data_IF_254459887182
#
_entry.id   IF_254459887182
#
_cell.length_a   1.000
_cell.length_b   1.000
_cell.length_c   1.000
_cell.angle_alpha   90.00
_cell.angle_beta   90.00
_cell.angle_gamma   90.00
#
_symmetry.space_group_name_H-M   'P 1'
#
loop_
_entity.id
_entity.type
_entity.pdbx_description
1 polymer ?
#
# COMPACT_ATOMS: atom_id res chain seq x y z
N UNK A 1 -3.85 -36.69 72.80
CA UNK A 1 -2.91 -36.81 71.38
C UNK A 1 -3.90 -36.18 70.46
N UNK A 2 -3.15 -35.03 69.94
CA UNK A 2 -3.90 -33.87 69.16
C UNK A 2 -2.72 -33.81 68.07
N UNK A 3 -3.79 -34.42 66.59
CA UNK A 3 -2.87 -34.33 65.67
C UNK A 3 -3.42 -32.81 65.05
N UNK A 4 -1.90 -32.28 64.35
CA UNK A 4 -2.04 -30.85 63.86
C UNK A 4 -1.93 -31.05 62.44
N UNK A 5 -2.75 -31.20 61.31
CA UNK A 5 -2.27 -31.36 59.76
C UNK A 5 -2.42 -29.53 59.69
N UNK A 6 -0.73 -29.64 58.87
CA UNK A 6 -0.48 -28.38 58.18
C UNK A 6 -0.84 -28.53 56.61
N UNK A 7 -1.83 -27.67 56.41
CA UNK A 7 -2.08 -28.09 54.95
C UNK A 7 -1.07 -26.48 54.42
N UNK A 8 -0.28 -26.94 53.74
CA UNK A 8 0.56 -26.45 52.66
C UNK A 8 -0.41 -25.56 51.43
N UNK A 9 -0.99 -24.71 51.24
CA UNK A 9 -0.80 -23.84 50.14
C UNK A 9 -0.14 -23.67 49.12
N UNK A 10 0.22 -23.73 48.07
CA UNK A 10 0.51 -23.61 46.75
C UNK A 10 0.24 -22.98 46.08
N UNK A 11 0.79 -21.71 46.15
CA UNK A 11 0.47 -20.67 45.00
C UNK A 11 1.08 -20.49 43.85
N UNK A 12 0.53 -20.72 43.13
CA UNK A 12 1.14 -21.21 41.49
C UNK A 12 0.75 -19.67 41.05
N UNK A 13 1.90 -19.52 41.11
CA UNK A 13 2.23 -17.75 40.52
C UNK A 13 2.29 -17.81 38.61
N UNK A 14 1.49 -17.74 38.42
CA UNK A 14 1.48 -17.99 36.85
C UNK A 14 1.96 -16.41 36.45
N UNK A 15 3.22 -16.76 35.96
CA UNK A 15 3.82 -15.34 35.19
C UNK A 15 3.52 -15.49 33.69
N UNK A 16 2.29 -14.48 33.64
CA UNK A 16 2.36 -14.58 32.07
C UNK A 16 2.87 -13.55 31.56
N UNK A 17 4.37 -14.07 30.89
CA UNK A 17 5.06 -13.12 29.78
C UNK A 17 4.06 -12.78 28.60
N UNK A 18 3.71 -11.22 29.47
CA UNK A 18 3.19 -10.39 28.09
C UNK A 18 4.41 -10.25 27.18
N UNK A 19 4.94 -10.64 26.38
CA UNK A 19 5.64 -10.63 25.09
C UNK A 19 4.55 -9.21 24.24
N UNK A 20 5.31 -8.02 24.19
CA UNK A 20 4.87 -6.77 23.34
C UNK A 20 5.03 -7.61 22.13
N UNK A 21 3.93 -7.62 21.35
CA UNK A 21 3.68 -7.87 19.90
C UNK A 21 4.33 -6.67 19.73
N UNK A 22 5.70 -6.99 18.97
CA UNK A 22 6.27 -5.41 18.44
C UNK A 22 5.85 -5.88 16.97
N UNK A 23 4.73 -4.67 16.77
CA UNK A 23 3.87 -3.97 15.53
C UNK A 23 5.20 -3.98 14.75
N UNK A 24 5.61 -4.68 14.15
CA UNK A 24 6.54 -4.25 13.13
C UNK A 24 5.67 -3.14 12.04
N UNK A 25 5.90 -2.03 12.16
CA UNK A 25 5.46 -0.73 11.59
C UNK A 25 5.71 -0.67 10.18
N UNK A 26 5.06 -1.35 9.07
CA UNK A 26 5.56 -1.18 7.71
C UNK A 26 5.85 0.45 7.73
N UNK A 27 7.09 0.67 7.44
CA UNK A 27 8.13 1.67 7.24
C UNK A 27 8.19 1.84 5.93
N UNK A 28 8.12 3.18 5.68
CA UNK A 28 8.58 3.44 4.04
C UNK A 28 10.18 4.16 4.57
N UNK A 29 10.68 3.68 3.66
CA UNK A 29 12.39 3.50 3.54
C UNK A 29 12.40 4.71 1.99
N UNK A 30 13.57 5.37 2.20
CA UNK A 30 13.67 6.38 1.09
C UNK A 30 15.47 6.41 0.66
N UNK A 31 15.64 6.60 -0.39
CA UNK A 31 16.71 6.47 -0.88
C UNK A 31 17.08 7.32 -2.31
N UNK A 32 17.93 8.18 -2.78
CA UNK A 32 18.52 8.93 -3.19
C UNK A 32 18.76 8.27 -4.45
N UNK A 33 18.56 8.01 -5.87
CA UNK A 33 19.22 7.46 -6.94
C UNK A 33 19.10 8.65 -8.01
N UNK A 34 20.38 9.10 -7.99
CA UNK A 34 20.67 10.30 -9.05
C UNK A 34 19.81 11.28 -8.76
N UNK A 35 19.22 11.63 -9.80
CA UNK A 35 18.25 13.12 -9.51
C UNK A 35 16.47 12.37 -8.82
N UNK A 36 16.29 11.30 -8.43
CA UNK A 36 15.24 10.19 -8.17
C UNK A 36 15.21 10.06 -7.08
N UNK A 37 13.88 10.12 -5.81
CA UNK A 37 14.16 9.45 -4.41
C UNK A 37 13.19 8.25 -4.95
N UNK A 38 13.82 7.05 -4.62
CA UNK A 38 13.34 6.29 -4.55
C UNK A 38 12.22 5.75 -3.52
N UNK A 39 11.21 5.19 -3.43
CA UNK A 39 10.35 4.51 -1.97
C UNK A 39 10.22 3.67 -2.24
N UNK A 40 10.78 2.81 -1.14
CA UNK A 40 10.96 1.45 -0.48
C UNK A 40 9.80 1.56 0.48
N UNK A 41 9.00 0.09 0.47
CA UNK A 41 7.87 -0.63 1.02
C UNK A 41 7.65 -2.04 1.01
N UNK A 42 8.74 -3.02 1.02
CA UNK A 42 9.43 -4.01 0.82
C UNK A 42 8.20 -5.07 1.55
N UNK A 43 7.68 -4.63 2.94
CA UNK A 43 6.86 -5.48 4.02
C UNK A 43 5.65 -5.30 3.24
N UNK A 44 5.13 -3.97 2.66
CA UNK A 44 3.70 -3.79 2.19
C UNK A 44 2.96 -4.94 1.73
N UNK A 45 1.77 -4.83 2.19
CA UNK A 45 1.08 -6.63 1.90
C UNK A 45 -0.29 -5.89 1.42
N UNK A 46 -0.35 -4.84 0.01
CA UNK A 46 -1.53 -4.03 0.09
C UNK A 46 -2.63 -5.07 -0.77
N UNK A 47 -2.43 -5.93 -1.32
CA UNK A 47 -3.04 -7.01 -2.14
C UNK A 47 -4.08 -7.97 -1.26
N UNK A 48 -5.31 -7.48 -0.57
CA UNK A 48 -6.48 -7.85 0.37
C UNK A 48 -6.86 -8.86 -0.65
N UNK A 49 -7.09 -10.33 0.64
CA UNK A 49 -7.84 -11.55 0.00
C UNK A 49 -9.36 -11.30 -0.85
N UNK A 50 -9.69 -10.22 -0.70
CA UNK A 50 -10.93 -9.93 -1.84
C UNK A 50 -10.23 -9.75 -2.64
N UNK A 51 -9.35 -8.92 -3.07
CA UNK A 51 -8.61 -8.65 -4.15
C UNK A 51 -7.79 -9.98 -5.02
N UNK A 52 -7.66 -10.71 -4.12
CA UNK A 52 -6.91 -12.47 -4.53
C UNK A 52 -7.87 -12.99 -5.54
N UNK A 53 -9.26 -12.81 -4.54
CA UNK A 53 -10.57 -13.95 -4.77
C UNK A 53 -10.93 -13.30 -6.21
N UNK A 54 -10.69 -12.28 -6.54
CA UNK A 54 -11.13 -11.06 -7.91
C UNK A 54 -10.26 -11.31 -8.94
N UNK A 55 -8.89 -11.65 -8.52
CA UNK A 55 -7.93 -11.80 -9.40
C UNK A 55 -7.69 -13.17 -10.07
N UNK A 56 -8.25 -14.43 -9.16
CA UNK A 56 -8.22 -15.61 -9.47
C UNK A 56 -9.45 -16.27 -10.45
N UNK A 57 -10.66 -15.21 -9.82
CA UNK A 57 -12.07 -15.69 -10.73
C UNK A 57 -11.49 -14.90 -12.17
N UNK A 58 -10.27 -14.25 -12.48
CA UNK A 58 -9.69 -13.65 -13.79
C UNK A 58 -10.39 -12.15 -13.97
N UNK A 59 -10.80 -11.69 -12.76
CA UNK A 59 -11.04 -10.33 -13.14
C UNK A 59 -9.49 -9.46 -13.09
N UNK A 60 -9.26 -8.16 -13.92
CA UNK A 60 -8.25 -7.22 -13.31
C UNK A 60 -8.86 -6.47 -12.35
N UNK A 61 -7.07 -6.82 -11.49
CA UNK A 61 -7.59 -5.58 -10.31
C UNK A 61 -6.73 -4.45 -10.69
N UNK A 62 -7.20 -3.07 -10.02
CA UNK A 62 -6.13 -2.00 -10.66
C UNK A 62 -5.92 -0.83 -9.07
N UNK A 63 -4.59 -0.78 -8.70
CA UNK A 63 -4.20 -0.49 -7.47
C UNK A 63 -4.10 1.28 -7.79
N UNK A 64 -4.20 2.13 -7.43
CA UNK A 64 -3.55 3.95 -6.97
C UNK A 64 -2.67 3.35 -6.02
N UNK A 65 -1.73 4.43 -5.73
CA UNK A 65 -1.18 4.38 -5.29
C UNK A 65 -0.83 6.50 -5.36
N UNK A 66 -1.10 6.77 -3.95
CA UNK A 66 -0.97 8.21 -3.96
C UNK A 66 0.74 8.29 -3.28
N UNK A 67 1.74 9.71 -3.25
CA UNK A 67 2.35 9.65 -2.61
C UNK A 67 2.71 11.38 -2.35
N UNK A 68 2.36 11.52 -0.90
CA UNK A 68 2.43 12.87 -0.63
C UNK A 68 3.82 13.20 0.45
N UNK A 69 3.98 14.50 -0.34
CA UNK A 69 5.00 15.29 0.53
C UNK A 69 4.73 16.43 1.05
N UNK A 70 5.27 16.15 2.52
CA UNK A 70 4.62 17.40 3.05
C UNK A 70 5.84 18.29 4.23
N UNK A 71 6.15 19.32 4.19
CA UNK A 71 6.84 19.55 5.10
C UNK A 71 7.08 19.90 6.52
N UNK A 72 5.74 18.86 7.50
CA UNK A 72 5.98 18.57 8.67
C UNK A 72 4.74 17.20 8.78
N UNK A 73 5.07 16.70 9.72
CA UNK A 73 4.47 15.11 9.94
C UNK A 73 2.82 15.22 9.65
N UNK A 74 1.89 16.23 9.56
CA UNK A 74 0.51 16.64 9.72
C UNK A 74 0.26 17.49 9.13
N UNK A 75 1.03 17.95 7.80
CA UNK A 75 1.12 19.43 7.05
C UNK A 75 0.14 18.77 5.94
N UNK A 76 -0.02 19.72 5.29
CA UNK A 76 -0.82 19.63 4.27
C UNK A 76 0.44 19.32 3.13
N UNK A 77 -0.10 18.59 1.86
CA UNK A 77 0.87 18.51 1.03
C UNK A 77 0.97 19.17 0.15
N UNK A 78 2.32 19.52 0.12
CA UNK A 78 3.13 20.53 -0.86
C UNK A 78 3.82 19.84 -2.12
N UNK A 79 3.68 18.52 -2.52
CA UNK A 79 3.77 18.09 -3.91
C UNK A 79 2.89 16.44 -4.08
N UNK A 80 2.09 16.11 -4.56
CA UNK A 80 1.81 14.95 -5.03
C UNK A 80 1.83 14.06 -6.51
N UNK A 81 2.17 12.85 -5.78
CA UNK A 81 2.50 11.64 -6.89
C UNK A 81 1.36 10.60 -7.21
N UNK A 82 1.24 10.08 -8.24
CA UNK A 82 -0.46 9.27 -8.27
C UNK A 82 0.09 8.11 -9.23
N UNK A 83 0.55 7.13 -8.96
CA UNK A 83 0.18 5.60 -9.55
C UNK A 83 -0.81 4.79 -10.00
N UNK A 84 -1.13 4.19 -11.18
CA UNK A 84 -1.41 2.97 -11.07
C UNK A 84 -0.79 1.30 -11.55
N UNK A 85 -1.49 0.82 -10.81
CA UNK A 85 -0.42 -0.74 -11.16
C UNK A 85 -1.96 -1.54 -11.33
N UNK A 86 -1.83 -1.93 -12.45
CA UNK A 86 -3.01 -3.19 -13.41
C UNK A 86 -2.49 -4.64 -13.10
N UNK A 87 -3.06 -5.18 -12.70
CA UNK A 87 -2.97 -7.15 -11.79
C UNK A 87 -3.65 -7.49 -12.37
N UNK A 88 -3.38 -8.26 -13.12
CA UNK A 88 -4.39 -9.74 -13.71
C UNK A 88 -3.30 -10.87 -13.63
N UNK A 89 -4.35 -12.17 -13.38
CA UNK A 89 -3.77 -13.21 -13.16
C UNK A 89 -4.39 -14.37 -14.09
N UNK A 90 -3.23 -15.14 -14.56
CA UNK A 90 -3.28 -16.29 -15.48
C UNK A 90 -3.64 -17.50 -14.71
N UNK A 91 -4.89 -18.03 -14.78
CA UNK A 91 -5.82 -19.17 -13.99
C UNK A 91 -5.02 -20.74 -14.82
N UNK A 92 -4.43 -20.65 -15.91
CA UNK A 92 -3.21 -21.58 -16.07
C UNK A 92 -2.07 -22.12 -16.05
N UNK A 93 -1.56 -20.71 -15.75
CA UNK A 93 -0.38 -20.89 -15.29
C UNK A 93 -0.22 -20.57 -13.82
N UNK A 94 -0.83 -20.44 -12.83
CA UNK A 94 -1.03 -19.60 -11.91
C UNK A 94 -0.28 -18.63 -11.59
N UNK A 95 -0.06 -17.49 -13.04
CA UNK A 95 0.75 -16.44 -13.05
C UNK A 95 0.37 -15.07 -12.55
N UNK A 96 1.01 -14.38 -12.28
CA UNK A 96 0.60 -12.77 -12.13
C UNK A 96 1.13 -12.13 -13.69
N UNK A 97 0.17 -11.03 -13.89
CA UNK A 97 0.72 -10.24 -14.94
C UNK A 97 0.90 -8.52 -14.30
N UNK A 98 1.49 -8.05 -14.63
CA UNK A 98 1.50 -6.08 -13.79
C UNK A 98 1.74 -5.40 -14.92
N UNK A 99 1.11 -4.79 -15.05
CA UNK A 99 1.14 -3.40 -15.63
C UNK A 99 0.86 -1.96 -15.34
N UNK A 100 2.23 -1.24 -15.18
CA UNK A 100 2.11 0.49 -14.72
C UNK A 100 2.12 1.11 -15.42
N UNK A 101 1.27 2.26 -15.09
CA UNK A 101 0.90 3.11 -16.02
C UNK A 101 1.77 4.39 -15.80
N UNK A 102 2.42 4.79 -14.78
CA UNK A 102 2.62 6.15 -14.82
C UNK A 102 3.95 5.86 -13.64
N UNK A 103 5.10 7.06 -14.02
CA UNK A 103 5.80 7.49 -15.11
C UNK A 103 6.52 6.78 -16.26
N UNK A 104 5.72 6.00 -17.18
CA UNK A 104 6.52 5.15 -18.35
C UNK A 104 5.66 3.93 -18.09
N UNK A 105 5.52 3.21 -19.08
CA UNK A 105 4.52 1.82 -18.91
C UNK A 105 5.62 0.34 -19.05
N UNK A 106 5.54 0.32 -18.10
CA UNK A 106 6.08 -1.01 -17.59
C UNK A 106 5.34 -2.21 -17.85
N UNK A 107 5.36 -3.64 -18.42
CA UNK A 107 4.88 -4.57 -18.14
C UNK A 107 5.73 -6.23 -17.49
N UNK A 108 5.25 -6.40 -16.95
CA UNK A 108 5.60 -8.01 -16.76
C UNK A 108 4.81 -9.60 -16.70
N UNK A 109 5.07 -10.28 -16.79
CA UNK A 109 4.01 -11.24 -17.15
C UNK A 109 5.49 -12.58 -16.40
N UNK A 110 4.32 -13.61 -15.99
CA UNK A 110 4.92 -15.01 -15.64
C UNK A 110 5.20 -14.66 -14.06
N UNK A 111 4.88 -13.33 -13.35
CA UNK A 111 5.55 -13.58 -11.85
C UNK A 111 4.76 -14.35 -10.47
N UNK A 112 5.37 -14.44 -9.90
CA UNK A 112 4.84 -14.71 -8.50
C UNK A 112 4.03 -13.70 -8.04
N UNK A 113 3.44 -13.62 -6.83
CA UNK A 113 2.27 -12.96 -6.09
C UNK A 113 3.65 -11.72 -5.51
N UNK A 114 4.88 -12.29 -5.24
CA UNK A 114 5.57 -11.65 -4.43
C UNK A 114 6.40 -10.41 -5.24
N UNK A 115 6.61 -11.31 -6.40
CA UNK A 115 7.35 -10.33 -7.56
C UNK A 115 6.52 -9.52 -8.40
N UNK A 116 5.03 -9.85 -8.65
CA UNK A 116 4.05 -8.70 -9.08
C UNK A 116 3.76 -7.59 -7.68
N UNK A 117 3.98 -8.11 -6.53
CA UNK A 117 3.88 -6.55 -5.66
C UNK A 117 5.06 -5.90 -5.53
N UNK A 118 6.37 -6.12 -5.46
CA UNK A 118 7.70 -5.66 -5.49
C UNK A 118 7.44 -4.98 -7.11
N UNK A 119 7.67 -5.10 -8.19
CA UNK A 119 7.84 -4.63 -9.49
C UNK A 119 6.30 -3.34 -9.07
N UNK A 120 5.28 -3.27 -8.56
CA UNK A 120 4.45 -2.35 -8.84
C UNK A 120 5.48 -1.43 -7.59
N UNK A 121 5.73 -1.63 -6.29
CA UNK A 121 6.54 -0.78 -5.58
C UNK A 121 7.62 -0.26 -5.35
N UNK A 122 9.05 -1.24 -6.33
CA UNK A 122 10.29 -0.56 -6.42
C UNK A 122 9.82 0.56 -7.84
N UNK A 123 8.67 0.91 -8.62
CA UNK A 123 8.81 1.52 -9.50
C UNK A 123 8.42 3.25 -8.92
N UNK A 124 8.08 3.55 -7.24
CA UNK A 124 7.51 4.14 -7.03
C UNK A 124 8.59 5.99 -6.60
N UNK A 125 8.54 6.43 -7.55
CA UNK A 125 9.72 7.72 -7.42
C UNK A 125 9.27 9.01 -7.44
N UNK A 126 10.17 10.13 -6.85
CA UNK A 126 9.65 11.40 -6.46
C UNK A 126 11.09 12.35 -7.19
N UNK A 127 10.99 13.05 -8.31
CA UNK A 127 12.34 14.18 -8.43
C UNK A 127 12.74 14.90 -7.22
N UNK A 128 13.68 14.81 -6.87
CA UNK A 128 14.67 15.15 -6.13
C UNK A 128 14.26 16.72 -6.36
N UNK A 129 14.37 17.27 -7.68
CA UNK A 129 14.21 18.75 -7.50
C UNK A 129 12.92 19.13 -7.45
N UNK A 130 11.54 18.45 -6.83
CA UNK A 130 10.63 19.21 -6.25
C UNK A 130 11.12 19.44 -4.63
N UNK A 131 11.91 18.98 -4.29
CA UNK A 131 11.59 18.96 -2.69
C UNK A 131 13.07 20.05 -2.17
N UNK A 132 12.85 20.91 -1.25
CA UNK A 132 13.26 21.53 -0.48
C UNK A 132 14.72 21.63 -0.23
N UNK A 133 15.93 21.30 -0.35
CA UNK A 133 17.40 20.82 -0.15
C UNK A 133 17.76 21.14 1.42
N UNK A 134 17.02 22.40 2.09
CA UNK A 134 17.30 22.71 3.30
C UNK A 134 16.40 22.23 4.77
N UNK A 135 15.28 21.95 3.93
CA UNK A 135 14.53 21.27 5.18
C UNK A 135 13.89 19.85 5.31
N UNK A 136 13.02 19.24 6.49
CA UNK A 136 13.24 17.96 6.74
C UNK A 136 11.73 18.05 5.68
N UNK A 137 11.78 16.65 5.56
CA UNK A 137 9.91 16.46 4.78
C UNK A 137 9.59 15.27 5.28
N UNK A 138 8.43 14.72 5.08
CA UNK A 138 7.60 13.74 5.10
C UNK A 138 7.12 12.87 3.84
N UNK A 139 6.94 11.83 4.00
CA UNK A 139 6.25 10.90 2.96
C UNK A 139 5.13 10.19 3.55
N UNK A 140 4.09 10.42 3.13
CA UNK A 140 2.91 9.47 3.07
C UNK A 140 2.42 8.67 1.68
N UNK A 141 2.41 7.57 1.57
CA UNK A 141 1.80 6.87 0.96
C UNK A 141 -0.06 6.02 1.15
N UNK A 142 -0.47 6.70 0.53
CA UNK A 142 -1.69 6.20 0.54
C UNK A 142 -2.56 4.95 -0.43
N UNK A 143 -2.84 4.27 -0.61
CA UNK A 143 -3.07 3.57 -1.11
C UNK A 143 -4.73 2.14 -1.40
N UNK A 144 -5.07 2.60 -2.45
CA UNK A 144 -6.58 2.11 -2.20
C UNK A 144 -6.53 0.84 -3.93
N UNK A 145 -7.38 0.18 -3.92
CA UNK A 145 -7.92 -0.92 -5.02
C UNK A 145 -9.08 -0.09 -5.32
N UNK A 146 -8.83 -0.13 -6.62
CA UNK A 146 -9.97 0.66 -7.73
C UNK A 146 -11.02 -0.19 -7.79
N UNK A 147 -12.28 0.18 -7.98
CA UNK A 147 -13.53 -0.51 -8.48
C UNK A 147 -13.47 -0.05 -9.98
N UNK A 148 -13.39 -0.67 -11.20
CA UNK A 148 -13.28 -0.14 -12.38
C UNK A 148 -14.83 0.39 -12.96
N UNK A 149 -15.40 0.39 -12.39
CA UNK A 149 -16.76 1.12 -12.37
C UNK A 149 -16.78 2.80 -12.24
N UNK A 150 -16.19 2.88 -11.66
CA UNK A 150 -15.49 4.44 -11.38
C UNK A 150 -14.83 5.45 -12.88
N UNK A 151 -14.39 4.76 -13.65
CA UNK A 151 -14.16 5.34 -14.80
C UNK A 151 -14.53 5.62 -15.75
N UNK A 152 -15.71 4.90 -15.82
CA UNK A 152 -16.39 4.40 -17.77
C UNK A 152 -17.15 6.05 -17.53
N UNK A 153 -17.37 7.13 -16.52
CA UNK A 153 -18.05 8.40 -16.44
C UNK A 153 -17.35 9.74 -17.21
N UNK A 154 -15.96 9.06 -18.21
CA UNK A 154 -15.68 10.38 -18.33
C UNK A 154 -15.67 10.18 -20.16
N UNK A 155 -16.23 9.38 -20.77
CA UNK A 155 -16.64 9.39 -22.10
C UNK A 155 -17.97 9.64 -22.33
N UNK A 156 -17.91 10.52 -23.30
CA UNK A 156 -19.02 11.22 -24.12
C UNK A 156 -19.67 10.49 -24.46
N UNK A 157 -20.55 9.36 -24.23
CA UNK A 157 -21.30 8.28 -24.80
C UNK A 157 -22.85 8.02 -23.90
N UNK A 158 -23.62 9.03 -23.89
CA UNK A 158 -25.44 8.63 -23.64
C UNK A 158 -25.94 7.28 -24.07
N UNK A 159 -25.50 6.11 -23.97
CA UNK A 159 -25.81 5.38 -23.84
C UNK A 159 -27.21 4.59 -23.02
N UNK A 160 -28.42 4.61 -22.90
CA UNK A 160 -30.03 4.28 -22.40
C UNK A 160 -29.42 3.12 -21.66
N UNK A 161 -28.33 2.11 -22.19
CA UNK A 161 -27.92 1.12 -20.99
C UNK A 161 -27.30 1.37 -20.09
N UNK A 162 -26.18 2.58 -20.11
CA UNK A 162 -25.83 3.27 -19.44
C UNK A 162 -26.27 3.70 -17.92
N UNK A 163 -27.57 3.99 -18.43
CA UNK A 163 -28.73 4.35 -17.30
C UNK A 163 -29.50 3.84 -16.57
N UNK A 164 -29.73 2.93 -17.07
CA UNK A 164 -30.43 1.59 -16.51
C UNK A 164 -29.51 0.93 -15.42
N UNK A 165 -28.27 0.36 -16.15
CA UNK A 165 -26.72 0.36 -15.16
C UNK A 165 -27.01 1.27 -13.99
N UNK A 166 -26.73 1.98 -14.19
CA UNK A 166 -26.64 2.80 -13.23
C UNK A 166 -27.87 2.87 -11.76
N UNK A 167 -29.32 2.74 -12.50
CA UNK A 167 -30.04 2.82 -11.64
C UNK A 167 -30.54 1.82 -10.79
N UNK A 168 -29.99 0.23 -11.58
CA UNK A 168 -30.28 -1.11 -10.63
C UNK A 168 -28.96 -1.49 -10.29
N UNK A 169 -27.73 -1.20 -10.75
CA UNK A 169 -26.17 -1.04 -10.08
C UNK A 169 -25.83 -0.44 -8.73
N UNK A 170 -26.56 0.24 -8.40
CA UNK A 170 -26.40 1.20 -7.46
C UNK A 170 -26.48 0.52 -5.89
N UNK A 171 -25.28 -0.46 -6.08
CA UNK A 171 -24.93 -1.27 -5.10
C UNK A 171 -23.80 -0.47 -4.00
N UNK A 172 -24.16 0.78 -2.91
CA UNK A 172 -23.70 1.56 -2.04
C UNK A 172 -22.14 1.62 -2.52
N UNK A 173 -21.72 2.34 -3.00
CA UNK A 173 -20.54 3.02 -2.75
C UNK A 173 -19.63 2.88 -1.57
N UNK A 174 -19.55 2.38 -0.67
CA UNK A 174 -19.19 1.73 0.31
C UNK A 174 -17.42 2.40 0.18
N UNK A 175 -16.79 3.49 0.73
CA UNK A 175 -15.65 4.29 0.24
C UNK A 175 -14.82 3.26 0.46
N UNK A 176 -13.87 2.35 0.01
CA UNK A 176 -13.06 1.75 0.09
C UNK A 176 -12.06 2.64 0.95
N UNK A 177 -12.06 1.65 2.39
CA UNK A 177 -10.52 2.60 3.38
C UNK A 177 -9.07 2.46 2.17
N UNK A 178 -9.09 4.00 2.32
CA UNK A 178 -7.46 4.26 2.31
C UNK A 178 -6.40 4.11 2.99
N UNK A 179 -5.77 2.82 2.48
CA UNK A 179 -4.40 2.88 3.85
C UNK A 179 -3.08 3.33 3.64
N UNK A 180 -2.91 3.72 4.52
CA UNK A 180 -1.49 5.02 4.64
C UNK A 180 -0.19 4.77 5.22
N UNK A 181 0.14 4.79 4.95
CA UNK A 181 1.81 4.64 5.34
C UNK A 181 2.58 5.89 5.72
N UNK A 182 3.58 6.44 6.89
CA UNK A 182 4.18 7.21 6.72
C UNK A 182 5.25 7.23 7.22
N UNK A 183 6.43 8.09 6.58
CA UNK A 183 8.13 8.20 6.95
C UNK A 183 8.20 9.31 7.11
N UNK A 184 9.78 9.60 7.68
CA UNK A 184 10.02 10.94 8.13
C UNK A 184 10.27 11.27 9.40
N UNK A 185 10.52 12.27 9.93
CA UNK A 185 11.51 12.67 8.97
C UNK A 185 12.78 12.14 7.94
N UNK A 186 12.84 13.36 6.65
CA UNK A 186 14.03 12.90 6.08
C UNK A 186 14.44 14.13 5.53
N UNK A 187 16.05 14.25 5.43
CA UNK A 187 16.71 15.28 5.09
C UNK A 187 17.58 14.51 3.42
N UNK A 188 17.72 15.81 2.51
CA UNK A 188 18.28 15.52 1.28
C UNK A 188 19.93 15.10 1.43
N UNK A 189 20.38 16.04 2.62
CA UNK A 189 21.18 15.79 2.42
C UNK A 189 22.19 14.36 3.33
N UNK A 190 21.13 14.10 4.05
CA UNK A 190 21.28 12.36 4.56
C UNK A 190 21.06 11.57 3.92
N UNK A 191 20.54 11.60 2.46
CA UNK A 191 20.16 10.85 1.64
C UNK A 191 21.01 10.64 0.52
N UNK A 192 21.87 12.44 0.43
CA UNK A 192 23.37 12.08 -0.34
C UNK A 192 24.21 11.19 0.30
N UNK A 193 24.54 11.56 1.81
CA UNK A 193 25.55 10.45 2.15
C UNK A 193 25.19 9.22 2.36
N UNK A 194 24.53 8.61 2.19
CA UNK A 194 23.90 7.34 2.24
C UNK A 194 24.17 6.77 0.99
N UNK A 195 24.94 6.87 0.38
CA UNK A 195 25.46 6.14 -1.03
C UNK A 195 26.73 5.56 -0.38
#
# INVERSE_FOLDING_TARGET
>A
MRATTIMTSAALVSLLCLYPAIARGESLKVHLNGEQLHIEAHDLRFISAAAQARLHDGATVIYRFRLLVSDSRNGDAVAEYTYHCVFSFDILEEKYKVSRQEPGYRTASHLSEIAARDLCLDSLTIPAASLSTNSSFWISMEYQMEDRQSNIDRGDSHSVLDTLVNIFGQRSKTPQPVDMLKGGPFRMDDLRKSK
#
